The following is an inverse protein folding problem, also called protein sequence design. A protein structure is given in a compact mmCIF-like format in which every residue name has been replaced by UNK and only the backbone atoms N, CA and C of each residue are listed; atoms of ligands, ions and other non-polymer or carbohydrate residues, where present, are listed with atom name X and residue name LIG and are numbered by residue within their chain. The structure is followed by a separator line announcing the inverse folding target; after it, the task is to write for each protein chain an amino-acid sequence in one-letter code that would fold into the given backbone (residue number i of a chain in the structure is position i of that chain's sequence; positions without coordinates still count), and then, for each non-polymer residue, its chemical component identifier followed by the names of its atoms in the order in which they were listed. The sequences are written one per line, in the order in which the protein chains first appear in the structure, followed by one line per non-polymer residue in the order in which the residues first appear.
data_IF_123282409139
#
_entry.id   IF_123282409139
#
_cell.length_a   1.000
_cell.length_b   1.000
_cell.length_c   1.000
_cell.angle_alpha   90.00
_cell.angle_beta   90.00
_cell.angle_gamma   90.00
#
_symmetry.space_group_name_H-M   'P 1'
#
loop_
_entity.id
_entity.type
_entity.pdbx_description
1 polymer ?
#
# COMPACT_ATOMS: atom_id res chain seq x y z
N UNK A 1 4.72 22.27 -8.60
CA UNK A 1 3.17 22.16 -7.83
C UNK A 1 3.07 20.72 -7.72
N UNK A 2 2.52 20.59 -6.07
CA UNK A 2 1.93 19.40 -5.68
C UNK A 2 0.55 19.05 -5.98
N UNK A 3 0.78 17.61 -6.77
CA UNK A 3 -0.11 17.93 -7.53
C UNK A 3 -0.79 16.60 -7.30
N UNK A 4 -2.11 15.47 -7.85
CA UNK A 4 -2.31 14.17 -7.98
C UNK A 4 -0.46 13.35 -8.55
N UNK A 5 -0.27 13.98 -10.18
CA UNK A 5 0.68 13.37 -10.85
C UNK A 5 2.48 13.57 -9.95
N UNK A 6 2.04 14.37 -8.47
CA UNK A 6 3.60 14.33 -8.15
C UNK A 6 3.72 12.92 -7.11
N UNK A 7 2.28 12.67 -6.87
CA UNK A 7 1.99 11.10 -5.77
C UNK A 7 2.36 9.99 -6.75
N UNK A 8 2.15 10.44 -8.12
CA UNK A 8 2.17 9.41 -9.17
C UNK A 8 3.93 8.91 -9.57
N UNK A 9 4.28 10.02 -9.30
CA UNK A 9 5.71 9.78 -9.02
C UNK A 9 6.65 9.13 -8.29
N UNK A 10 5.94 9.49 -6.78
CA UNK A 10 6.42 8.31 -5.82
C UNK A 10 5.90 7.09 -5.73
N UNK A 11 4.72 6.79 -6.39
CA UNK A 11 4.51 5.54 -6.58
C UNK A 11 5.14 5.07 -7.92
N UNK A 12 5.74 5.55 -8.62
CA UNK A 12 6.41 4.90 -9.82
C UNK A 12 8.16 4.59 -9.23
N UNK A 13 8.19 5.45 -8.05
CA UNK A 13 9.41 4.84 -7.72
C UNK A 13 9.34 3.70 -6.85
N UNK A 14 8.29 3.52 -6.07
CA UNK A 14 8.41 2.58 -5.46
C UNK A 14 8.30 1.14 -6.37
N UNK A 15 6.87 1.24 -7.53
CA UNK A 15 7.49 0.15 -8.66
C UNK A 15 8.53 0.31 -9.45
N UNK A 16 9.78 0.98 -9.31
CA UNK A 16 10.43 0.67 -10.13
C UNK A 16 11.81 0.14 -8.78
N UNK A 17 11.83 0.53 -7.47
CA UNK A 17 12.70 -0.12 -6.63
C UNK A 17 12.33 -1.82 -6.92
N UNK A 18 10.85 -2.43 -6.97
CA UNK A 18 10.09 -3.44 -6.63
C UNK A 18 11.21 -4.07 -8.13
N UNK A 19 10.98 -4.18 -9.12
CA UNK A 19 11.04 -4.28 -10.60
C UNK A 19 12.42 -4.34 -10.41
N UNK A 20 13.88 -3.51 -10.10
CA UNK A 20 14.96 -3.23 -9.89
C UNK A 20 15.13 -4.46 -8.84
N UNK A 21 14.96 -4.50 -7.71
CA UNK A 21 15.10 -5.88 -7.07
C UNK A 21 14.77 -7.12 -7.65
N UNK A 22 13.33 -7.31 -8.24
CA UNK A 22 13.22 -8.65 -8.71
C UNK A 22 14.22 -9.02 -10.04
N UNK A 23 15.11 -8.09 -10.61
CA UNK A 23 16.40 -8.56 -11.60
C UNK A 23 17.78 -8.70 -11.07
N UNK A 24 17.61 -7.97 -9.17
CA UNK A 24 18.68 -8.74 -9.03
C UNK A 24 19.00 -10.61 -8.84
N UNK A 25 19.72 -11.21 -9.25
CA UNK A 25 20.02 -12.05 -9.03
C UNK A 25 21.20 -12.27 -8.04
N UNK A 26 20.69 -13.04 -6.68
CA UNK A 26 21.23 -13.21 -5.79
C UNK A 26 21.33 -15.02 -5.62
N UNK A 27 22.33 -15.17 -5.42
CA UNK A 27 22.27 -17.03 -4.83
C UNK A 27 21.92 -17.26 -3.35
N UNK A 28 20.10 -17.42 -3.22
CA UNK A 28 19.25 -17.45 -2.35
C UNK A 28 18.57 -18.69 -2.39
N UNK A 29 18.23 -19.30 -1.30
CA UNK A 29 17.89 -20.57 -0.92
C UNK A 29 16.65 -20.56 -1.72
N UNK A 30 15.59 -21.02 -1.75
CA UNK A 30 14.19 -21.15 -2.37
C UNK A 30 13.38 -20.13 -1.32
N UNK A 31 12.38 -19.73 -1.17
CA UNK A 31 11.25 -19.15 0.03
C UNK A 31 10.62 -20.40 0.51
N UNK A 32 10.15 -20.28 1.43
CA UNK A 32 9.54 -21.30 2.13
C UNK A 32 8.22 -20.89 0.85
N UNK A 33 7.38 -22.72 0.76
CA UNK A 33 6.34 -22.61 -0.36
C UNK A 33 5.21 -22.13 0.32
N UNK A 34 5.07 -21.66 1.34
CA UNK A 34 4.38 -20.76 1.69
C UNK A 34 4.34 -19.36 1.66
N UNK A 35 4.91 -18.64 1.55
CA UNK A 35 5.85 -17.41 0.59
C UNK A 35 5.46 -17.46 -1.08
N UNK A 36 5.55 -18.41 -1.46
CA UNK A 36 5.33 -18.69 -3.02
C UNK A 36 4.11 -18.06 -3.55
N UNK A 37 4.19 -16.91 -4.74
CA UNK A 37 2.99 -16.20 -4.35
C UNK A 37 2.40 -17.28 -5.85
N UNK A 38 1.16 -18.03 -5.39
CA UNK A 38 0.71 -19.19 -6.44
C UNK A 38 -0.16 -17.90 -7.46
N UNK A 39 -0.21 -18.63 -8.57
CA UNK A 39 -1.12 -18.08 -9.73
C UNK A 39 -2.40 -17.45 -9.42
N UNK A 40 -2.45 -16.26 -9.75
CA UNK A 40 -3.57 -15.55 -9.32
C UNK A 40 -4.24 -15.01 -8.35
N UNK A 41 -2.77 -14.90 -7.22
CA UNK A 41 -2.57 -14.09 -6.19
C UNK A 41 -1.85 -12.90 -6.35
N UNK A 42 -2.70 -11.56 -6.58
CA UNK A 42 -1.52 -10.37 -6.94
C UNK A 42 -0.61 -10.03 -5.76
N UNK A 43 -0.80 -10.44 -4.19
CA UNK A 43 -0.08 -10.36 -3.49
C UNK A 43 0.86 -11.90 -2.84
N UNK A 44 1.89 -11.08 -2.21
CA UNK A 44 2.21 -12.73 -1.94
C UNK A 44 2.35 -12.55 -0.41
N UNK A 45 2.00 -13.96 0.02
CA UNK A 45 2.32 -13.84 1.57
C UNK A 45 3.37 -13.59 2.11
N UNK A 46 4.50 -13.02 1.78
CA UNK A 46 5.16 -11.99 2.26
C UNK A 46 4.96 -11.08 2.61
N UNK A 47 4.14 -10.62 1.68
CA UNK A 47 3.65 -9.14 2.12
C UNK A 47 2.74 -9.04 3.12
N UNK A 48 1.65 -10.10 3.10
CA UNK A 48 1.03 -10.43 4.47
C UNK A 48 1.95 -10.60 6.09
N UNK A 49 3.01 -11.36 5.89
CA UNK A 49 3.66 -11.21 6.75
C UNK A 49 4.67 -10.54 7.30
N UNK A 50 4.69 -9.51 6.63
CA UNK A 50 5.73 -8.02 6.36
C UNK A 50 4.75 -7.12 7.42
N UNK A 51 3.54 -6.94 6.95
CA UNK A 51 2.42 -6.39 7.49
C UNK A 51 1.72 -6.86 9.07
N UNK A 52 1.63 -8.12 8.98
CA UNK A 52 1.66 -8.93 9.99
C UNK A 52 3.09 -8.19 11.43
N UNK A 53 4.13 -8.24 10.90
CA UNK A 53 5.29 -8.06 11.52
C UNK A 53 5.07 -6.00 12.73
N UNK A 54 4.39 -5.76 11.73
CA UNK A 54 4.19 -3.90 12.25
C UNK A 54 3.55 -3.99 13.46
N UNK A 55 3.05 -5.10 14.06
CA UNK A 55 1.81 -5.66 14.80
C UNK A 55 2.88 -5.69 16.20
N UNK A 56 4.09 -6.49 15.67
CA UNK A 56 4.73 -7.28 17.02
C UNK A 56 5.27 -5.75 17.73
N UNK A 57 5.41 -6.51 19.33
CA UNK A 57 4.84 -7.44 19.83
C UNK A 57 3.28 -7.80 20.05
N UNK A 58 2.50 -7.02 19.73
CA UNK A 58 1.36 -6.69 19.98
C UNK A 58 0.58 -7.84 19.35
N UNK A 59 -0.45 -8.54 19.81
CA UNK A 59 -1.47 -9.57 19.33
C UNK A 59 -2.03 -8.65 17.76
N UNK A 60 -1.67 -9.81 16.71
CA UNK A 60 -2.53 -9.55 15.61
C UNK A 60 -4.04 -10.16 15.32
N UNK A 61 -5.08 -9.22 15.20
CA UNK A 61 -6.38 -9.98 14.50
C UNK A 61 -6.36 -10.18 13.30
N UNK A 62 -7.62 -10.29 12.82
CA UNK A 62 -8.06 -10.24 11.02
C UNK A 62 -8.64 -8.86 11.14
N UNK A 63 -9.35 -8.41 12.18
CA UNK A 63 -9.91 -7.08 12.41
C UNK A 63 -8.56 -5.68 12.95
N UNK A 64 -7.26 -6.11 13.18
CA UNK A 64 -6.20 -5.83 12.62
C UNK A 64 -5.56 -5.39 11.82
N UNK A 65 -5.54 -6.86 11.16
CA UNK A 65 -4.90 -5.93 9.60
C UNK A 65 -5.73 -5.53 8.46
N UNK A 66 -7.12 -6.11 9.03
CA UNK A 66 -8.17 -4.93 7.93
C UNK A 66 -8.07 -3.51 7.88
N UNK A 67 -7.58 -3.22 9.28
CA UNK A 67 -7.60 -1.57 9.16
C UNK A 67 -6.79 -1.46 8.06
N UNK A 68 -5.30 -2.43 7.98
CA UNK A 68 -4.11 -1.71 7.21
C UNK A 68 -4.27 -2.38 5.83
N UNK A 69 -5.37 -3.08 5.27
CA UNK A 69 -5.77 -3.50 3.94
C UNK A 69 -7.80 -3.69 4.20
N UNK A 70 -8.15 -2.59 3.90
CA UNK A 70 -9.60 -2.05 4.38
C UNK A 70 -10.25 -2.29 3.60
N UNK A 71 -10.10 -3.00 2.02
CA UNK A 71 -10.06 -3.17 0.67
C UNK A 71 -10.40 -5.32 0.75
N UNK A 72 -9.63 -5.54 1.47
CA UNK A 72 -9.46 -6.92 1.44
C UNK A 72 -10.55 -7.39 2.38
N UNK A 73 -11.16 -8.86 1.84
CA UNK A 73 -12.78 -9.62 2.26
C UNK A 73 -11.88 -10.14 3.75
N UNK A 74 -12.56 -10.27 4.99
CA UNK A 74 -12.34 -10.85 6.00
C UNK A 74 -11.83 -12.61 5.94
N UNK A 75 -12.35 -13.07 4.64
CA UNK A 75 -12.26 -14.45 4.61
C UNK A 75 -10.53 -14.44 4.08
N UNK A 76 -9.98 -13.76 3.35
CA UNK A 76 -8.86 -14.07 3.03
C UNK A 76 -7.94 -13.52 3.61
N UNK A 77 -8.07 -12.48 4.54
CA UNK A 77 -7.22 -12.07 5.46
C UNK A 77 -7.13 -13.23 6.74
N UNK A 78 -8.25 -14.21 6.92
CA UNK A 78 -8.35 -15.13 7.84
C UNK A 78 -7.65 -16.61 7.28
N UNK A 79 -7.69 -17.04 5.91
CA UNK A 79 -6.80 -18.06 5.24
C UNK A 79 -5.50 -17.45 5.66
N UNK A 80 -5.38 -16.16 5.31
CA UNK A 80 -3.68 -16.30 5.49
C UNK A 80 -3.22 -16.54 6.58
N UNK A 81 -3.78 -15.88 8.09
CA UNK A 81 -3.73 -15.88 9.09
C UNK A 81 -3.17 -17.55 9.63
N UNK A 82 -4.58 -18.27 9.09
CA UNK A 82 -4.50 -19.82 9.05
C UNK A 82 -3.12 -20.50 8.50
N UNK A 83 -2.96 -20.36 7.23
CA UNK A 83 -1.35 -20.37 6.75
C UNK A 83 -0.24 -20.25 6.93
N UNK A 84 -0.24 -19.20 8.00
CA UNK A 84 0.67 -18.38 8.88
C UNK A 84 1.27 -19.16 10.12
N UNK A 85 -0.04 -19.60 10.53
CA UNK A 85 -0.12 -20.34 12.23
C UNK A 85 0.11 -22.01 11.56
N UNK A 86 -0.18 -22.25 10.76
CA UNK A 86 0.13 -23.93 10.92
C UNK A 86 1.72 -24.25 10.01
N UNK A 87 2.08 -23.12 9.13
CA UNK A 87 4.01 -22.67 9.26
C UNK A 87 4.58 -22.34 10.06
N UNK A 88 3.73 -22.67 11.54
CA UNK A 88 3.98 -22.19 12.80
C UNK A 88 4.81 -20.63 13.55
N UNK A 89 4.65 -19.65 12.18
CA UNK A 89 5.08 -18.75 11.91
C UNK A 89 4.35 -17.85 13.15
N UNK A 90 3.11 -18.09 13.73
CA UNK A 90 2.59 -17.18 15.01
C UNK A 90 2.02 -18.61 15.46
N UNK A 91 1.64 -17.97 17.01
CA UNK A 91 0.84 -18.63 17.62
C UNK A 91 -0.89 -17.93 17.63
N UNK A 92 -1.71 -18.70 17.43
CA UNK A 92 -2.74 -18.59 17.56
C UNK A 92 -3.57 -18.97 19.13
N UNK A 93 -4.23 -18.03 19.36
CA UNK A 93 -5.04 -17.85 21.28
C UNK A 93 -6.12 -17.15 20.83
N UNK A 94 -7.32 -17.99 20.36
CA UNK A 94 -8.33 -17.53 20.24
C UNK A 94 -8.37 -16.69 18.94
N UNK A 95 -8.78 -15.34 18.97
CA UNK A 95 -8.63 -14.82 17.91
C UNK A 95 -7.60 -13.96 17.64
N UNK A 96 -6.47 -13.84 18.31
CA UNK A 96 -5.27 -13.42 18.20
C UNK A 96 -4.28 -14.18 18.01
N UNK A 97 -3.29 -13.49 17.07
CA UNK A 97 -2.14 -14.31 16.98
C UNK A 97 -1.21 -13.26 17.18
N UNK A 98 -0.10 -14.09 17.66
CA UNK A 98 1.21 -14.01 18.00
C UNK A 98 2.43 -14.20 17.62
N UNK A 99 3.40 -13.25 16.73
CA UNK A 99 4.64 -13.60 15.72
C UNK A 99 5.87 -14.69 16.97
N UNK A 100 5.85 -15.37 16.12
CA UNK A 100 6.57 -17.02 16.54
C UNK A 100 8.02 -16.12 16.62
N UNK A 101 8.98 -16.85 17.59
CA UNK A 101 10.94 -17.08 16.92
C UNK A 101 10.81 -17.20 15.65
N UNK A 102 10.02 -18.91 15.09
CA UNK A 102 10.34 -19.02 13.74
C UNK A 102 9.51 -18.04 12.51
N UNK A 103 8.87 -17.14 12.63
CA UNK A 103 8.20 -15.97 11.75
C UNK A 103 8.97 -14.74 12.03
N UNK A 104 9.38 -14.51 13.10
CA UNK A 104 10.67 -13.42 13.03
C UNK A 104 11.76 -13.91 12.32
N UNK A 105 12.51 -14.98 12.20
CA UNK A 105 13.53 -15.38 11.40
C UNK A 105 13.40 -15.69 9.75
N UNK A 106 12.32 -15.94 9.37
CA UNK A 106 11.81 -15.55 8.19
C UNK A 106 11.48 -13.82 7.73
N UNK A 107 10.94 -13.31 8.39
CA UNK A 107 11.29 -11.75 8.32
C UNK A 107 12.44 -11.56 8.17
N UNK A 108 13.01 -11.58 8.72
CA UNK A 108 14.76 -11.08 9.15
C UNK A 108 15.58 -11.76 7.74
N UNK A 109 15.32 -12.94 7.26
CA UNK A 109 15.63 -13.53 5.88
C UNK A 109 14.91 -12.48 5.02
N UNK A 110 13.92 -12.07 4.76
CA UNK A 110 13.21 -11.12 3.81
C UNK A 110 13.71 -9.70 3.97
N UNK A 111 14.22 -9.19 4.79
CA UNK A 111 15.06 -7.85 5.44
C UNK A 111 16.39 -7.97 4.27
N UNK A 112 16.79 -9.41 5.09
CA UNK A 112 18.32 -9.34 4.62
C UNK A 112 18.22 -9.52 2.93
N UNK A 113 17.90 -10.68 2.68
CA UNK A 113 17.61 -10.15 0.86
C UNK A 113 17.41 -8.68 0.64
N UNK A 114 15.93 -8.16 0.98
CA UNK A 114 15.93 -6.94 0.62
C UNK A 114 16.66 -6.12 0.94
N UNK A 115 17.60 -5.71 1.77
CA UNK A 115 18.78 -4.89 1.69
C UNK A 115 19.99 -4.98 0.79
N UNK A 116 20.45 -6.73 0.62
CA UNK A 116 21.27 -7.03 -0.51
C UNK A 116 20.52 -6.55 -1.57
N UNK A 117 19.61 -7.04 -1.67
CA UNK A 117 19.47 -6.46 -3.55
C UNK A 117 19.40 -5.04 -3.74
N UNK A 118 18.85 -4.25 -2.78
CA UNK A 118 19.19 -2.71 -2.99
C UNK A 118 20.25 -1.87 -2.59
N UNK A 119 21.34 -2.88 -1.72
CA UNK A 119 22.64 -2.44 -1.89
C UNK A 119 22.89 -2.80 -3.33
N UNK A 120 23.00 -3.37 -4.24
CA UNK A 120 23.25 -4.51 -5.05
C UNK A 120 22.63 -3.42 -6.40
N UNK A 121 21.97 -2.30 -6.23
CA UNK A 121 21.39 -1.18 -7.22
C UNK A 121 22.67 -0.24 -7.15
N UNK A 122 23.32 -0.08 -8.17
CA UNK A 122 24.07 1.55 -8.81
C UNK A 122 23.53 2.16 -9.08
N UNK A 123 22.96 3.14 -7.90
CA UNK A 123 22.00 4.08 -7.79
C UNK A 123 22.95 5.16 -7.43
N UNK A 124 23.05 6.58 -8.19
CA UNK A 124 23.41 7.87 -8.49
C UNK A 124 23.69 8.24 -6.97
N UNK A 125 24.50 8.29 -5.94
CA UNK A 125 24.49 8.78 -4.14
C UNK A 125 23.95 10.43 -4.33
N UNK A 126 24.25 11.06 -4.73
CA UNK A 126 24.02 12.70 -4.66
C UNK A 126 22.15 12.91 -4.72
N UNK A 127 21.56 12.22 -6.00
CA UNK A 127 20.12 11.96 -6.20
C UNK A 127 19.63 11.43 -4.67
N UNK A 128 20.03 10.13 -4.63
CA UNK A 128 19.54 8.92 -3.73
C UNK A 128 19.51 9.71 -2.21
N UNK A 129 20.87 10.52 -1.78
CA UNK A 129 20.80 10.74 -0.46
C UNK A 129 19.68 12.23 -0.16
N UNK A 130 19.69 12.99 -1.37
CA UNK A 130 19.04 13.82 -1.19
C UNK A 130 17.37 13.58 -1.16
N UNK A 131 16.74 12.84 -1.89
CA UNK A 131 15.67 12.33 -1.83
C UNK A 131 15.26 11.55 -1.04
N UNK A 132 16.01 11.03 0.30
CA UNK A 132 16.04 10.68 1.20
C UNK A 132 15.81 11.25 2.17
N UNK A 133 16.71 12.54 2.53
CA UNK A 133 16.84 13.72 3.41
C UNK A 133 15.39 13.88 3.58
N UNK A 134 14.87 14.48 1.94
CA UNK A 134 14.12 15.56 1.79
C UNK A 134 12.16 14.60 2.00
N UNK A 135 12.18 12.82 2.24
CA UNK A 135 11.28 12.17 2.45
C UNK A 135 11.20 12.15 3.80
N UNK A 136 11.88 11.74 4.48
CA UNK A 136 12.81 12.15 6.12
C UNK A 136 12.19 13.30 6.60
N UNK A 137 12.41 14.12 6.06
CA UNK A 137 11.78 15.35 7.16
C UNK A 137 10.13 15.33 6.54
N UNK A 138 9.64 15.42 5.04
CA UNK A 138 8.32 15.00 4.95
C UNK A 138 7.57 13.91 5.91
N UNK A 139 8.11 12.90 6.29
CA UNK A 139 7.37 11.93 7.14
C UNK A 139 7.46 12.10 8.42
N UNK A 140 8.43 12.64 8.78
CA UNK A 140 8.68 13.14 10.40
C UNK A 140 7.63 14.16 10.81
N UNK A 141 7.39 15.34 9.78
CA UNK A 141 6.12 16.29 9.93
C UNK A 141 4.74 15.78 9.34
N UNK A 142 4.76 14.23 9.12
CA UNK A 142 3.52 13.72 8.69
C UNK A 142 3.18 13.07 9.93
N UNK A 143 3.67 12.30 10.91
CA UNK A 143 3.90 11.94 12.20
C UNK A 143 3.40 12.58 13.42
N UNK A 144 3.58 14.49 13.15
CA UNK A 144 3.32 15.25 14.02
C UNK A 144 2.09 15.87 13.37
N UNK A 145 1.43 15.02 12.43
CA UNK A 145 0.16 15.61 11.78
C UNK A 145 -1.36 15.12 12.78
N UNK A 146 -1.18 16.48 13.76
CA UNK A 146 -2.55 15.89 14.64
C UNK A 146 -4.01 15.93 13.95
N UNK A 147 -4.12 16.57 12.95
CA UNK A 147 -5.55 16.65 12.73
C UNK A 147 -5.73 15.20 11.21
N UNK A 148 -7.02 15.12 11.56
CA UNK A 148 -7.76 14.04 9.99
C UNK A 148 -6.26 14.30 8.88
N UNK A 149 -6.13 12.67 8.50
CA UNK A 149 -5.98 11.70 8.96
C UNK A 149 -6.09 11.03 10.45
N UNK A 150 -5.28 11.05 11.40
CA UNK A 150 -4.08 10.33 11.78
C UNK A 150 -2.89 9.82 11.06
N UNK A 151 -2.48 9.16 12.08
CA UNK A 151 -1.25 8.99 11.35
C UNK A 151 -1.17 7.02 11.32
N UNK A 152 -2.01 6.28 11.68
CA UNK A 152 -2.18 5.05 12.13
C UNK A 152 -1.50 3.82 11.24
N UNK A 153 -1.44 4.01 10.17
CA UNK A 153 -0.70 2.99 9.19
C UNK A 153 0.66 3.71 8.54
N UNK A 154 0.71 4.76 8.94
CA UNK A 154 2.20 5.43 9.05
C UNK A 154 3.41 5.10 9.81
N UNK A 155 2.48 5.39 11.53
CA UNK A 155 2.57 4.46 13.03
C UNK A 155 3.36 3.40 12.69
N UNK A 156 2.13 2.57 12.07
CA UNK A 156 3.10 0.82 11.92
C UNK A 156 3.60 0.64 11.00
N UNK A 157 3.59 1.43 9.61
CA UNK A 157 4.82 0.93 8.63
C UNK A 157 6.01 1.73 9.69
N UNK A 158 5.97 2.66 10.50
CA UNK A 158 7.47 3.17 10.96
C UNK A 158 7.93 2.00 12.09
N UNK A 159 7.18 0.90 12.54
CA UNK A 159 7.91 0.18 13.15
C UNK A 159 8.96 -0.87 12.67
N UNK A 160 8.90 -0.90 11.03
CA UNK A 160 9.70 -1.06 10.33
C UNK A 160 10.97 -0.59 9.60
N UNK A 161 11.36 0.73 10.21
CA UNK A 161 12.05 1.90 9.82
C UNK A 161 13.64 0.90 10.08
N UNK A 162 14.45 1.13 8.85
CA UNK A 162 15.51 0.87 9.22
C UNK A 162 16.40 1.10 10.08
N UNK A 163 17.31 0.97 11.09
CA UNK A 163 18.41 1.82 11.57
C UNK A 163 18.79 2.86 11.05
N UNK A 164 19.62 3.50 11.66
CA UNK A 164 19.96 5.11 11.24
C UNK A 164 21.64 4.80 10.64
N UNK A 165 22.06 3.82 10.68
CA UNK A 165 23.39 3.65 10.07
C UNK A 165 23.12 2.49 8.68
N UNK A 166 21.74 2.23 8.65
CA UNK A 166 21.06 1.59 6.86
C UNK A 166 21.72 2.20 5.95
N UNK A 167 21.49 1.55 4.95
CA UNK A 167 22.11 2.40 3.66
C UNK A 167 20.87 3.73 3.15
N UNK A 168 21.67 4.41 2.58
CA UNK A 168 20.36 5.49 2.09
C UNK A 168 19.57 4.85 1.09
N UNK A 169 19.72 3.83 0.57
CA UNK A 169 18.50 3.47 -0.56
C UNK A 169 17.55 2.37 0.04
N UNK A 170 18.04 1.45 1.21
CA UNK A 170 17.13 0.90 2.29
C UNK A 170 16.20 2.13 3.34
N UNK A 171 16.77 3.16 3.71
CA UNK A 171 15.91 4.59 4.22
C UNK A 171 15.05 4.82 3.02
N UNK A 172 15.08 5.33 1.76
CA UNK A 172 14.34 5.77 0.88
C UNK A 172 13.25 4.63 0.48
N UNK A 173 13.77 3.29 0.16
CA UNK A 173 13.07 2.42 -0.03
C UNK A 173 11.42 2.29 1.10
N UNK A 174 12.28 2.68 2.26
CA UNK A 174 11.33 2.43 3.55
C UNK A 174 10.72 4.04 3.77
N UNK A 175 11.25 5.36 3.34
CA UNK A 175 9.94 6.11 3.71
C UNK A 175 8.91 6.25 2.31
N UNK A 176 8.89 5.64 0.98
CA UNK A 176 8.43 5.57 -0.11
C UNK A 176 7.81 4.99 0.16
N UNK A 177 7.41 3.53 1.26
CA UNK A 177 6.93 3.13 1.63
C UNK A 177 5.67 3.68 2.73
N UNK A 178 6.15 4.52 3.80
CA UNK A 178 6.08 5.52 4.55
C UNK A 178 4.92 6.56 3.93
N UNK A 179 5.23 6.94 2.67
CA UNK A 179 4.46 8.35 2.35
C UNK A 179 3.31 7.24 1.86
N UNK A 180 3.01 5.90 1.19
CA UNK A 180 2.24 5.39 0.74
C UNK A 180 1.70 4.61 2.06
N UNK A 181 1.73 4.59 2.87
CA UNK A 181 0.95 4.54 4.39
C UNK A 181 0.16 6.13 4.85
N UNK A 182 1.16 6.87 5.15
CA UNK A 182 0.57 8.45 5.37
C UNK A 182 -1.26 8.69 4.22
N UNK A 183 -0.64 8.12 3.08
CA UNK A 183 -1.51 8.74 1.99
C UNK A 183 -2.90 7.90 2.32
N UNK A 184 -2.83 6.15 2.44
CA UNK A 184 -3.68 5.50 2.65
C UNK A 184 -4.18 6.21 4.13
N UNK A 185 -3.43 6.70 5.02
CA UNK A 185 -4.70 6.98 6.83
C UNK A 185 -5.34 8.42 6.18
N UNK A 186 -4.67 9.15 5.42
CA UNK A 186 -5.33 10.44 4.16
C UNK A 186 -6.53 10.11 3.13
N UNK A 187 -6.74 9.10 2.54
CA UNK A 187 -7.25 8.48 2.11
C UNK A 187 -8.77 7.84 2.70
N UNK A 188 -8.25 7.06 3.82
CA UNK A 188 -9.45 6.56 4.69
C UNK A 188 -10.07 7.56 5.37
N UNK A 189 -9.43 8.33 5.97
CA UNK A 189 -10.40 9.86 6.13
C UNK A 189 -10.96 10.37 5.36
N UNK A 190 -10.90 10.29 4.44
CA UNK A 190 -11.64 10.90 3.22
C UNK A 190 -12.74 10.42 2.85
N UNK A 191 -12.60 9.57 2.26
CA UNK A 191 -14.26 8.28 2.57
C UNK A 191 -14.74 7.48 3.38
N UNK A 192 -14.04 7.06 4.60
CA UNK A 192 -14.93 6.90 5.35
C UNK A 192 -16.02 7.44 6.11
N UNK A 193 -15.92 8.41 6.23
CA UNK A 193 -17.17 9.20 6.98
C UNK A 193 -17.94 9.55 5.64
N UNK A 194 -18.46 8.42 4.89
CA UNK A 194 -19.49 8.30 3.69
C UNK A 194 -20.28 7.26 4.52
N UNK A 195 -19.61 6.24 5.43
CA UNK A 195 -20.55 5.59 5.50
C UNK A 195 -20.67 4.50 4.77
N UNK A 196 -19.60 4.30 3.98
CA UNK A 196 -19.65 2.88 3.13
C UNK A 196 -18.27 2.09 3.33
N UNK A 197 -18.31 0.67 3.28
CA UNK A 197 -17.12 -0.43 3.34
C UNK A 197 -16.13 0.01 1.80
N UNK A 198 -15.25 -0.54 2.09
CA UNK A 198 -13.93 -0.67 1.11
C UNK A 198 -14.73 -1.26 0.26
N UNK A 199 -15.12 -2.65 0.22
CA UNK A 199 -15.42 -2.91 -1.07
C UNK A 199 -16.49 -2.19 -2.46
N UNK A 200 -17.55 -1.68 -1.70
CA UNK A 200 -18.12 -0.40 -1.97
C UNK A 200 -17.46 0.36 -2.52
N UNK A 201 -16.43 1.51 -1.92
CA UNK A 201 -15.70 2.12 -2.54
C UNK A 201 -14.56 1.78 -3.43
N UNK A 202 -13.72 1.02 -3.52
CA UNK A 202 -13.45 0.32 -4.45
C UNK A 202 -14.53 -0.18 -5.76
N UNK A 203 -15.40 -0.99 -5.56
CA UNK A 203 -16.55 -0.54 -7.12
C UNK A 203 -16.69 0.44 -7.21
N UNK A 204 -17.27 1.84 -6.47
CA UNK A 204 -16.99 2.82 -7.05
C UNK A 204 -15.95 3.47 -7.95
N UNK A 205 -14.99 3.47 -7.39
CA UNK A 205 -13.38 3.65 -8.39
C UNK A 205 -13.66 2.75 -9.82
N UNK A 206 -13.49 1.54 -10.17
CA UNK A 206 -13.66 0.63 -11.28
C UNK A 206 -14.85 0.58 -11.83
N UNK A 207 -15.63 1.48 -11.40
CA UNK A 207 -17.34 1.82 -12.08
C UNK A 207 -17.15 3.13 -12.74
N UNK A 208 -16.44 4.20 -11.91
CA UNK A 208 -16.21 5.67 -12.42
C UNK A 208 -14.55 5.70 -13.31
N UNK A 209 -14.25 4.61 -13.83
CA UNK A 209 -13.13 4.68 -14.52
C UNK A 209 -13.51 3.71 -15.67
N UNK A 210 -14.37 3.18 -15.67
CA UNK A 210 -14.73 2.30 -16.96
C UNK A 210 -14.64 1.08 -17.16
N UNK A 211 -13.36 0.53 -15.99
CA UNK A 211 -12.95 -0.57 -15.52
C UNK A 211 -13.46 -1.76 -15.20
N UNK A 212 -14.88 -1.65 -14.33
CA UNK A 212 -15.93 -2.57 -13.95
C UNK A 212 -17.29 -2.36 -14.01
N UNK A 213 -17.56 -2.82 -15.06
CA UNK A 213 -19.24 -2.36 -15.90
C UNK A 213 -19.77 -3.28 -15.13
N UNK A 214 -19.43 -4.60 -15.01
CA UNK A 214 -20.15 -5.82 -14.10
C UNK A 214 -19.73 -6.47 -13.12
N UNK A 215 -20.72 -6.71 -12.00
CA UNK A 215 -20.53 -7.36 -11.11
C UNK A 215 -19.07 -8.99 -11.20
N UNK A 216 -19.40 -9.11 -12.61
CA UNK A 216 -18.22 -10.80 -13.15
C UNK A 216 -16.50 -10.01 -13.60
N UNK A 217 -16.90 -8.41 -14.36
CA UNK A 217 -15.79 -7.52 -14.55
C UNK A 217 -15.25 -7.42 -13.65
N UNK A 218 -15.67 -7.01 -12.47
CA UNK A 218 -15.28 -6.36 -10.71
C UNK A 218 -14.45 -7.55 -10.56
N UNK A 219 -15.16 -8.58 -10.51
CA UNK A 219 -14.71 -9.60 -9.60
C UNK A 219 -13.12 -10.21 -10.41
N UNK A 220 -13.48 -10.48 -11.77
CA UNK A 220 -11.91 -10.93 -12.71
C UNK A 220 -11.15 -9.41 -12.45
N UNK A 221 -11.14 -8.58 -12.27
CA UNK A 221 -10.34 -7.07 -11.76
C UNK A 221 -9.57 -7.61 -10.35
N UNK A 222 -10.27 -7.85 -9.12
CA UNK A 222 -10.19 -7.98 -8.32
C UNK A 222 -10.15 -9.18 -7.46
N UNK A 223 -9.96 -10.18 -8.28
CA UNK A 223 -10.34 -11.06 -7.56
C UNK A 223 -9.08 -11.65 -6.16
N UNK A 224 -8.07 -11.39 -6.12
CA UNK A 224 -7.20 -11.31 -5.13
C UNK A 224 -7.91 -10.55 -3.44
N UNK A 225 -8.95 -9.75 -3.91
CA UNK A 225 -9.27 -9.33 -2.20
C UNK A 225 -10.80 -10.16 -2.02
N UNK A 226 -10.46 -11.40 -2.61
CA UNK A 226 -11.26 -12.18 -1.89
C UNK A 226 -12.78 -12.35 -1.85
N UNK A 227 -13.15 -11.44 -2.32
CA UNK A 227 -14.71 -10.87 -2.55
C UNK A 227 -15.30 -12.13 -3.72
N UNK A 228 -16.67 -12.18 -3.75
CA UNK A 228 -16.92 -12.94 -4.94
C UNK A 228 -17.91 -12.14 -5.73
N UNK A 229 -18.68 -12.85 -6.92
CA UNK A 229 -19.38 -11.87 -7.89
C UNK A 229 -21.00 -11.41 -7.16
N UNK A 230 -21.30 -12.17 -6.17
CA UNK A 230 -21.92 -11.50 -5.17
C UNK A 230 -22.11 -10.94 -4.62
N UNK A 231 -21.02 -10.49 -4.07
CA UNK A 231 -20.39 -9.31 -3.15
C UNK A 231 -20.29 -8.01 -4.39
N UNK A 232 -20.00 -8.46 -5.35
CA UNK A 232 -19.47 -6.84 -5.96
C UNK A 232 -21.03 -6.51 -6.34
N UNK A 233 -21.85 -7.56 -6.94
CA UNK A 233 -23.32 -7.47 -6.91
C UNK A 233 -24.24 -6.32 -6.09
N UNK A 234 -23.67 -7.30 -4.91
CA UNK A 234 -24.69 -5.82 -3.79
C UNK A 234 -24.17 -4.74 -3.45
N UNK A 235 -22.20 -4.45 -3.97
CA UNK A 235 -22.17 -3.38 -3.36
C UNK A 235 -22.50 -2.79 -4.68
N UNK A 236 -22.56 -2.85 -5.95
CA UNK A 236 -23.48 -2.43 -7.34
C UNK A 236 -24.83 -1.94 -6.61
N UNK A 237 -25.45 -2.47 -5.73
CA UNK A 237 -26.71 -1.84 -5.44
C UNK A 237 -26.77 -1.03 -4.74
N UNK A 238 -25.50 -1.20 -3.84
CA UNK A 238 -25.48 -0.06 -2.52
C UNK A 238 -25.34 1.32 -3.27
N UNK A 239 -24.10 1.16 -4.36
CA UNK A 239 -24.23 2.23 -5.13
C UNK A 239 -25.28 2.96 -5.74
N UNK A 240 -26.39 1.76 -6.42
CA UNK A 240 -27.73 2.82 -7.01
C UNK A 240 -28.13 2.97 -5.98
N UNK A 241 -28.72 2.68 -4.72
CA UNK A 241 -29.27 3.01 -3.60
C UNK A 241 -28.59 4.55 -3.07
N UNK A 242 -27.79 4.93 -3.04
CA UNK A 242 -26.66 6.15 -3.17
C UNK A 242 -26.78 6.92 -3.85
N UNK A 243 -27.48 6.25 -5.35
CA UNK A 243 -27.79 7.40 -6.63
C UNK A 243 -26.17 7.69 -6.85
N UNK A 244 -24.88 6.64 -6.45
CA UNK A 244 -23.67 7.31 -7.64
C UNK A 244 -23.70 6.30 -8.14
N UNK A 245 -23.79 5.14 -8.80
CA UNK A 245 -23.99 4.51 -9.90
C UNK A 245 -25.01 4.09 -10.01
N UNK A 246 -25.68 3.54 -11.89
CA UNK A 246 -26.85 3.41 -12.69
C UNK A 246 -26.36 2.30 -13.19
N UNK A 247 -27.49 1.02 -13.66
CA UNK A 247 -27.43 0.41 -14.69
C UNK A 247 -27.78 0.87 -15.54
N UNK A 248 -26.82 0.40 -17.20
CA UNK A 248 -27.04 1.05 -18.24
C UNK A 248 -27.28 -0.27 -19.34
N UNK A 249 -27.65 0.06 -20.44
CA UNK A 249 -27.40 -1.39 -21.23
C UNK A 249 -25.86 -1.87 -21.44
N UNK A 250 -24.92 -1.02 -21.38
CA UNK A 250 -23.80 -1.38 -21.49
C UNK A 250 -22.60 -1.75 -20.16
N UNK A 251 -23.80 -1.87 -19.02
CA UNK A 251 -23.48 -1.87 -17.55
C UNK A 251 -23.50 -0.47 -16.89
N UNK A 252 -23.12 -1.48 -15.24
CA UNK A 252 -22.91 0.00 -14.69
C UNK A 252 -21.91 1.33 -14.73
N UNK A 253 -22.66 2.46 -14.43
CA UNK A 253 -21.32 3.51 -14.82
C UNK A 253 -22.24 4.60 -13.63
N UNK A 254 -21.00 5.62 -13.44
CA UNK A 254 -21.07 6.77 -12.53
C UNK A 254 -22.15 7.51 -12.76
N UNK A 255 -22.93 7.89 -11.71
CA UNK A 255 -23.73 9.18 -12.01
C UNK A 255 -22.40 10.29 -11.66
N UNK A 256 -23.62 11.25 -12.12
CA UNK A 256 -22.65 12.38 -11.54
C UNK A 256 -22.38 13.13 -10.05
N UNK A 257 -23.29 12.63 -9.37
CA UNK A 257 -23.34 12.43 -7.90
C UNK A 257 -22.01 11.43 -7.74
N UNK A 258 -22.09 10.59 -7.91
CA UNK A 258 -21.04 9.17 -7.79
C UNK A 258 -19.36 9.80 -7.98
N UNK A 259 -19.52 10.85 -9.41
CA UNK A 259 -18.15 11.15 -9.47
C UNK A 259 -17.78 12.77 -8.91
N UNK A 260 -18.70 12.87 -8.21
CA UNK A 260 -18.55 14.41 -7.59
C UNK A 260 -18.14 13.78 -5.93
N UNK A 261 -18.66 12.63 -5.44
CA UNK A 261 -18.33 12.31 -4.32
C UNK A 261 -16.28 11.86 -4.36
N UNK A 262 -16.27 11.13 -5.49
CA UNK A 262 -15.27 10.49 -5.63
C UNK A 262 -13.94 11.42 -5.87
N UNK A 263 -13.89 12.45 -6.58
CA UNK A 263 -13.47 13.68 -7.07
C UNK A 263 -13.19 14.36 -5.38
N UNK A 264 -14.22 15.02 -4.47
CA UNK A 264 -14.07 15.07 -3.46
C UNK A 264 -13.47 14.27 -2.26
N UNK A 265 -13.42 13.46 -2.43
CA UNK A 265 -12.29 12.34 -1.45
C UNK A 265 -10.93 12.64 -2.06
N UNK A 266 -11.02 12.67 -3.00
CA UNK A 266 -9.25 12.82 -3.33
C UNK A 266 -9.43 14.25 -3.56
N UNK A 267 -9.56 14.90 -3.45
CA UNK A 267 -9.44 16.61 -3.32
C UNK A 267 -8.97 16.38 -1.55
N UNK A 268 -9.47 15.62 -1.13
CA UNK A 268 -9.72 15.58 0.71
C UNK A 268 -7.92 14.76 1.08
N UNK A 269 -8.25 14.20 0.33
CA UNK A 269 -6.65 13.10 0.65
C UNK A 269 -5.38 13.78 0.42
N UNK A 270 -5.86 14.58 -1.38
CA UNK A 270 -4.40 15.30 -1.92
C UNK A 270 -4.30 16.23 -0.30
N UNK A 271 -5.22 17.18 -0.34
CA UNK A 271 -4.75 18.20 0.98
C UNK A 271 -4.47 17.67 2.11
N UNK A 272 -4.41 16.91 2.34
CA UNK A 272 -4.47 15.99 3.90
C UNK A 272 -2.83 15.65 3.90
N UNK A 273 -2.45 14.67 2.32
CA UNK A 273 -1.18 14.58 2.21
C UNK A 273 -0.11 15.39 1.88
N UNK A 274 -0.67 16.43 1.26
CA UNK A 274 0.50 17.67 1.11
C UNK A 274 0.61 18.65 1.80
N UNK A 275 -0.15 18.50 3.39
CA UNK A 275 -0.20 19.40 4.23
C UNK A 275 1.47 19.31 4.83
N UNK A 276 1.90 18.44 5.24
CA UNK A 276 2.80 18.16 5.58
C UNK A 276 4.30 18.92 4.71
N UNK A 277 4.53 18.59 3.38
CA UNK A 277 5.14 19.30 2.66
C UNK A 277 5.01 20.82 1.99
N UNK A 278 3.90 21.35 2.60
CA UNK A 278 3.95 22.88 2.59
C UNK A 278 5.04 23.79 3.28
N UNK A 279 6.36 23.10 3.58
CA UNK A 279 7.32 23.57 3.78
C UNK A 279 8.46 23.89 2.82
N UNK A 280 7.98 23.42 1.64
CA UNK A 280 8.96 23.25 0.84
C UNK A 280 8.78 24.28 -0.39
N UNK A 281 10.40 24.84 -0.19
CA UNK A 281 9.51 25.62 -1.68
C UNK A 281 9.20 25.03 -3.07
N UNK A 282 8.87 26.04 -3.91
CA UNK A 282 8.63 25.44 -5.33
C UNK A 282 10.21 25.11 -5.97
N UNK A 283 11.29 25.33 -5.65
CA UNK A 283 12.57 25.01 -6.05
C UNK A 283 12.93 23.70 -5.58
N UNK A 284 12.61 23.45 -4.17
CA UNK A 284 12.87 22.06 -3.36
C UNK A 284 11.99 20.74 -4.13
N UNK A 285 10.56 21.51 -4.49
CA UNK A 285 9.65 20.51 -5.05
C UNK A 285 10.12 19.84 -6.50
N UNK A 286 10.63 21.15 -7.32
CA UNK A 286 11.11 20.68 -8.35
C UNK A 286 12.84 19.89 -8.58
N UNK A 287 13.47 20.16 -7.77
CA UNK A 287 14.65 19.16 -7.13
C UNK A 287 14.44 18.06 -6.90
N UNK A 288 13.30 17.74 -6.17
CA UNK A 288 12.77 16.33 -5.53
C UNK A 288 12.13 15.87 -7.07
N UNK A 289 11.49 16.58 -8.17
CA UNK A 289 10.99 16.18 -8.91
C UNK A 289 11.96 15.18 -9.91
N UNK A 290 13.13 16.25 -10.07
CA UNK A 290 14.60 15.82 -10.92
C UNK A 290 14.98 14.33 -10.23
N UNK A 291 15.53 14.42 -8.97
CA UNK A 291 15.63 13.50 -8.37
C UNK A 291 14.93 11.87 -8.21
N UNK A 292 13.93 11.95 -8.36
CA UNK A 292 12.95 11.20 -8.87
C UNK A 292 12.74 10.52 -9.78
N UNK A 293 12.71 11.44 -11.34
CA UNK A 293 12.78 11.05 -12.40
C UNK A 293 14.47 10.04 -12.67
N UNK A 294 15.51 10.96 -12.11
CA UNK A 294 16.74 10.06 -11.77
C UNK A 294 17.14 8.86 -11.33
N UNK A 295 16.49 8.84 -10.51
CA UNK A 295 16.30 7.63 -10.37
C UNK A 295 15.36 6.33 -10.72
N UNK A 296 14.00 6.82 -10.92
CA UNK A 296 13.43 6.12 -11.93
C UNK A 296 13.99 5.32 -13.24
N UNK A 297 14.66 6.48 -13.83
CA UNK A 297 15.12 6.13 -15.05
C UNK A 297 16.91 4.66 -14.59
N UNK A 298 17.22 5.28 -13.63
CA UNK A 298 18.38 4.25 -13.29
C UNK A 298 17.96 2.85 -12.92
N UNK A 299 16.72 2.65 -11.69
CA UNK A 299 15.81 1.75 -11.46
C UNK A 299 15.28 0.99 -13.13
N UNK A 300 14.40 1.61 -13.74
CA UNK A 300 14.08 0.98 -14.79
C UNK A 300 15.50 0.37 -15.74
N UNK A 301 16.43 0.99 -15.61
CA UNK A 301 17.42 0.03 -16.24
C UNK A 301 17.97 -1.16 -16.05
N UNK A 302 17.63 -1.39 -14.72
CA UNK A 302 18.07 -2.24 -14.08
C UNK A 302 17.36 -3.43 -13.82
N UNK A 303 15.80 -3.29 -14.47
CA UNK A 303 15.14 -3.90 -13.93
C UNK A 303 15.33 -5.32 -15.57
#
# INVERSE_FOLDING_TARGET
MLDAQFYDLIQSLWGGFVGAMAAVRLAEPAPPPALQLQAGQAESPAWFLIQAAEFDPEPLSVACLRVRDVYAAERIVAALLEVMAAERWFDRHGDDYHLRAEGRAVLDRIRANRTRRLSALALPDEPLTRLERALRDVIDRSLDSGNPPGTWSLAHSRRRAPTDDAPPAEKLFQYVADCNAFRDDCHMAAWRPLGVTGIVWETLGLVTDGTGPTADALFQALSYRGYSVADYATALDELAARGWAASTADGWQSTADGRAVRATAERRTDTAFYAPWSHLSSADVLAIRDDIATLNQQLTSAA
#
